data_IF_184216669666
#
_entry.id   IF_184216669666
#
_cell.length_a   1.000
_cell.length_b   1.000
_cell.length_c   1.000
_cell.angle_alpha   90.00
_cell.angle_beta   90.00
_cell.angle_gamma   90.00
#
_symmetry.space_group_name_H-M   'P 1'
#
loop_
_entity.id
_entity.type
_entity.pdbx_description
1 polymer ?
#
# COMPACT_ATOMS: atom_id res chain seq x y z
N UNK A 1 8.39 -0.27 -33.43
CA UNK A 1 8.48 -0.88 -31.94
C UNK A 1 6.92 0.10 -31.84
N UNK A 2 6.16 -0.67 -31.33
CA UNK A 2 4.86 0.03 -30.83
C UNK A 2 5.18 1.25 -29.53
N UNK A 3 4.66 2.05 -30.09
CA UNK A 3 4.35 3.28 -29.41
C UNK A 3 3.67 3.60 -28.22
N UNK A 4 3.65 3.80 -26.92
CA UNK A 4 2.92 4.19 -25.80
C UNK A 4 3.52 4.71 -24.80
N UNK A 5 2.31 5.59 -24.65
CA UNK A 5 2.66 6.59 -23.09
C UNK A 5 1.94 6.77 -22.26
N UNK A 6 2.12 6.19 -21.12
CA UNK A 6 1.05 5.86 -19.61
C UNK A 6 0.14 6.93 -19.69
N UNK A 7 0.60 7.93 -19.89
CA UNK A 7 -0.48 9.24 -19.74
C UNK A 7 -1.47 9.59 -20.10
N UNK A 8 -1.00 9.07 -21.41
CA UNK A 8 -2.08 9.46 -23.57
C UNK A 8 -2.95 8.29 -22.95
N UNK A 9 -2.65 6.78 -22.70
CA UNK A 9 -3.07 6.15 -21.98
C UNK A 9 -4.71 6.25 -21.03
N UNK A 10 -4.13 6.72 -19.88
CA UNK A 10 -4.95 7.20 -18.71
C UNK A 10 -5.73 8.44 -18.67
N UNK A 11 -5.48 9.22 -19.84
CA UNK A 11 -5.59 10.64 -19.63
C UNK A 11 -6.27 11.18 -20.98
N UNK A 12 -5.41 11.40 -22.05
CA UNK A 12 -6.13 11.48 -23.45
C UNK A 12 -6.92 10.63 -24.19
N UNK A 13 -6.88 9.50 -23.46
CA UNK A 13 -7.91 8.51 -24.38
C UNK A 13 -9.55 8.72 -23.85
N UNK A 14 -9.71 9.30 -22.77
CA UNK A 14 -10.92 9.41 -22.44
C UNK A 14 -11.61 10.82 -22.78
N UNK A 15 -10.69 11.64 -23.45
CA UNK A 15 -10.76 12.63 -23.86
C UNK A 15 -10.94 12.17 -25.52
N UNK A 16 -10.69 11.42 -26.25
CA UNK A 16 -10.77 10.83 -27.61
C UNK A 16 -11.99 9.96 -27.36
N UNK A 17 -12.42 8.99 -26.38
CA UNK A 17 -13.31 8.66 -26.13
C UNK A 17 -14.79 9.30 -25.85
N UNK A 18 -14.88 10.18 -25.48
CA UNK A 18 -16.17 11.12 -25.58
C UNK A 18 -16.20 11.33 -23.72
N UNK A 19 -15.68 11.30 -23.15
CA UNK A 19 -15.58 11.30 -21.83
C UNK A 19 -15.07 12.65 -20.92
N UNK A 20 -14.84 13.89 -21.64
CA UNK A 20 -14.15 14.67 -21.26
C UNK A 20 -14.74 15.66 -20.05
N UNK A 21 -16.09 15.42 -20.03
CA UNK A 21 -16.76 15.97 -19.39
C UNK A 21 -17.41 15.31 -18.20
N UNK A 22 -17.12 14.33 -18.21
CA UNK A 22 -17.50 13.52 -16.97
C UNK A 22 -16.25 13.71 -15.56
N UNK A 23 -17.05 13.76 -14.71
CA UNK A 23 -15.82 14.11 -13.41
C UNK A 23 -14.67 12.28 -13.18
N UNK A 24 -13.39 13.36 -13.66
CA UNK A 24 -12.05 12.36 -12.93
C UNK A 24 -12.45 12.87 -11.72
N UNK A 25 -11.96 14.16 -10.84
CA UNK A 25 -11.75 13.91 -9.96
C UNK A 25 -12.38 15.01 -8.96
N UNK A 26 -12.99 14.92 -7.77
CA UNK A 26 -13.43 15.11 -6.77
C UNK A 26 -12.30 16.02 -5.64
N UNK A 27 -12.34 17.09 -5.29
CA UNK A 27 -11.19 17.78 -4.36
C UNK A 27 -11.40 19.08 -3.41
N UNK A 28 -11.85 19.07 -2.90
CA UNK A 28 -11.79 20.05 -1.52
C UNK A 28 -13.40 21.26 -1.98
N UNK A 29 -14.42 20.21 -2.28
CA UNK A 29 -15.44 20.70 -2.73
C UNK A 29 -15.37 21.06 -4.02
N UNK A 30 -14.49 21.26 -4.60
CA UNK A 30 -14.37 21.41 -6.47
C UNK A 30 -15.01 19.85 -7.09
N UNK A 31 -14.71 19.92 -9.00
CA UNK A 31 -14.94 18.94 -8.92
C UNK A 31 -13.92 19.08 -10.99
N UNK A 32 -13.26 18.49 -10.69
CA UNK A 32 -12.25 18.27 -12.48
C UNK A 32 -12.89 17.12 -13.24
N UNK A 33 -13.27 17.61 -14.16
CA UNK A 33 -13.51 17.11 -15.85
C UNK A 33 -11.92 16.37 -15.88
N UNK A 34 -12.04 14.94 -16.76
CA UNK A 34 -11.38 14.59 -17.82
C UNK A 34 -10.45 15.96 -18.26
N UNK A 35 -11.02 16.59 -18.98
CA UNK A 35 -10.92 17.43 -20.22
C UNK A 35 -10.09 18.60 -19.33
N UNK A 36 -10.37 19.25 -18.16
CA UNK A 36 -9.70 19.84 -17.33
C UNK A 36 -8.65 19.54 -16.97
N UNK A 37 -8.43 18.03 -16.25
CA UNK A 37 -7.36 17.22 -15.78
C UNK A 37 -6.23 17.08 -17.01
N UNK A 38 -6.84 16.61 -18.31
CA UNK A 38 -5.64 16.71 -19.81
C UNK A 38 -5.16 18.13 -19.60
N UNK A 39 -5.85 19.43 -19.61
CA UNK A 39 -5.41 20.72 -19.90
C UNK A 39 -4.32 20.95 -18.82
N UNK A 40 -4.72 20.78 -17.62
CA UNK A 40 -3.30 20.23 -16.36
C UNK A 40 -2.42 19.85 -16.63
N UNK A 41 -2.38 18.71 -17.35
CA UNK A 41 -1.27 17.81 -17.82
C UNK A 41 -0.79 18.35 -18.69
N UNK A 42 -1.21 18.48 -19.51
CA UNK A 42 -0.34 19.37 -20.62
C UNK A 42 0.41 20.51 -20.39
N UNK A 43 0.07 21.22 -19.72
CA UNK A 43 0.51 22.36 -19.13
C UNK A 43 1.65 22.40 -18.10
N UNK A 44 1.24 21.43 -17.24
CA UNK A 44 2.65 20.93 -16.56
C UNK A 44 4.03 20.38 -17.17
N UNK A 45 3.66 19.35 -18.06
CA UNK A 45 4.33 18.83 -19.30
C UNK A 45 5.26 20.01 -19.80
N UNK A 46 4.72 20.91 -20.60
CA UNK A 46 4.98 22.31 -20.92
C UNK A 46 5.76 23.15 -20.01
N UNK A 47 5.09 23.00 -19.03
CA UNK A 47 6.51 23.98 -18.43
C UNK A 47 7.29 22.94 -18.10
N UNK A 48 7.37 21.59 -17.80
CA UNK A 48 8.83 20.63 -17.60
C UNK A 48 9.63 20.91 -18.58
N UNK A 49 9.30 20.92 -19.91
CA UNK A 49 10.00 20.92 -21.05
C UNK A 49 10.49 22.45 -21.38
N UNK A 50 10.05 23.45 -20.92
CA UNK A 50 10.99 24.71 -20.28
C UNK A 50 11.92 25.11 -19.55
N UNK A 51 11.37 24.25 -18.02
CA UNK A 51 12.32 24.40 -16.92
C UNK A 51 13.68 23.24 -17.48
N UNK A 52 13.52 22.69 -18.96
CA UNK A 52 14.76 22.14 -19.07
C UNK A 52 14.86 20.54 -19.08
N UNK A 53 13.48 20.05 -18.44
CA UNK A 53 13.43 18.34 -18.67
C UNK A 53 13.50 17.79 -19.99
N UNK A 54 13.57 16.60 -19.66
CA UNK A 54 14.17 16.08 -21.05
C UNK A 54 13.97 14.61 -21.16
N UNK A 55 13.24 13.83 -22.20
CA UNK A 55 13.50 12.20 -22.22
C UNK A 55 14.06 11.08 -21.11
N UNK A 56 13.78 10.86 -19.64
CA UNK A 56 14.56 9.95 -19.25
C UNK A 56 15.17 10.45 -18.42
N UNK A 57 14.65 11.92 -18.47
CA UNK A 57 14.99 12.83 -16.47
C UNK A 57 14.06 12.54 -15.92
N UNK A 58 14.80 12.22 -14.67
CA UNK A 58 13.86 12.20 -13.38
C UNK A 58 13.21 13.69 -12.63
N UNK A 59 12.09 13.56 -12.52
CA UNK A 59 10.84 14.34 -11.76
C UNK A 59 10.77 14.27 -10.42
N UNK A 60 11.40 14.61 -8.93
CA UNK A 60 11.26 14.86 -7.87
C UNK A 60 9.31 14.96 -7.46
N UNK A 61 8.29 14.55 -7.36
CA UNK A 61 7.21 15.19 -6.84
C UNK A 61 6.95 15.07 -5.25
N UNK A 62 6.75 16.22 -4.48
CA UNK A 62 6.67 16.72 -3.25
C UNK A 62 5.32 17.34 -3.20
N UNK A 63 4.66 16.57 -3.97
CA UNK A 63 3.12 17.45 -3.51
C UNK A 63 1.77 16.18 -3.17
N UNK A 64 1.43 17.04 -2.09
CA UNK A 64 -0.30 16.39 -1.59
C UNK A 64 -1.12 16.12 -2.35
N UNK A 65 -1.81 14.95 -2.23
CA UNK A 65 -2.67 14.27 -3.24
C UNK A 65 -3.45 15.79 -3.63
N UNK A 66 -3.86 15.96 -4.96
CA UNK A 66 -4.54 16.81 -5.57
C UNK A 66 -4.16 17.11 -6.58
N UNK A 67 -5.09 17.46 -7.72
CA UNK A 67 -4.94 18.07 -9.18
C UNK A 67 -3.75 18.11 -9.52
N UNK A 68 -3.37 19.40 -9.08
CA UNK A 68 -1.59 19.32 -9.34
C UNK A 68 -0.74 18.34 -9.21
N UNK A 69 -0.67 17.58 -8.09
CA UNK A 69 -0.06 15.74 -7.94
C UNK A 69 -0.37 14.88 -9.35
N UNK A 70 -1.21 15.08 -9.61
CA UNK A 70 -1.99 14.18 -11.15
C UNK A 70 -1.70 15.25 -12.32
N UNK A 71 -1.23 16.22 -12.57
CA UNK A 71 -0.82 16.86 -13.62
C UNK A 71 0.93 16.68 -13.83
N UNK A 72 1.90 17.27 -12.20
CA UNK A 72 2.92 16.92 -12.70
C UNK A 72 3.51 15.25 -12.98
N UNK A 73 2.16 14.33 -11.88
CA UNK A 73 2.94 13.08 -12.03
C UNK A 73 2.48 12.44 -13.89
N UNK A 74 1.30 12.92 -14.76
CA UNK A 74 1.14 12.90 -15.98
C UNK A 74 1.96 13.44 -16.95
N UNK A 75 2.00 15.01 -16.14
CA UNK A 75 2.33 15.86 -16.90
C UNK A 75 4.33 15.56 -17.67
N UNK A 76 5.11 14.82 -16.39
CA UNK A 76 6.45 14.49 -16.65
C UNK A 76 6.28 13.10 -17.60
N UNK A 77 5.44 12.16 -17.07
CA UNK A 77 5.74 10.74 -18.15
C UNK A 77 5.05 11.12 -19.57
N UNK A 78 4.17 12.30 -19.70
CA UNK A 78 3.39 12.73 -20.93
C UNK A 78 4.82 13.17 -22.15
N UNK A 79 5.98 13.94 -21.11
CA UNK A 79 6.91 14.09 -22.13
C UNK A 79 8.16 13.17 -22.06
N UNK A 80 8.01 11.79 -21.37
CA UNK A 80 9.00 10.73 -21.66
C UNK A 80 9.54 11.17 -20.63
N UNK A 81 9.79 12.11 -19.07
CA UNK A 81 10.48 12.00 -18.33
C UNK A 81 9.91 10.95 -17.36
N UNK A 82 10.48 10.87 -16.26
CA UNK A 82 10.18 9.62 -14.95
C UNK A 82 9.95 10.30 -14.40
N UNK A 83 8.60 10.06 -13.78
CA UNK A 83 7.67 10.45 -12.88
C UNK A 83 8.02 9.92 -11.20
N UNK A 84 9.05 10.64 -10.40
CA UNK A 84 9.00 9.96 -9.01
C UNK A 84 8.67 10.83 -7.81
N UNK A 85 7.01 10.40 -7.71
CA UNK A 85 6.73 10.86 -6.35
C UNK A 85 7.24 10.59 -5.05
N UNK A 86 6.76 11.48 -4.06
CA UNK A 86 7.74 11.64 -2.74
C UNK A 86 7.07 12.12 -1.75
N UNK A 87 6.96 11.20 -0.58
CA UNK A 87 6.72 11.84 0.90
C UNK A 87 6.48 12.90 1.37
N UNK A 88 5.61 13.78 2.02
CA UNK A 88 5.39 14.89 1.88
C UNK A 88 5.66 15.55 3.29
N UNK A 89 5.90 14.11 4.02
CA UNK A 89 5.86 14.00 5.44
C UNK A 89 7.32 13.60 5.89
N UNK A 90 8.07 14.11 5.02
CA UNK A 90 9.72 13.86 5.19
C UNK A 90 10.25 14.71 6.18
N UNK A 91 11.85 14.75 6.66
CA UNK A 91 12.39 15.94 7.05
C UNK A 91 13.35 16.26 5.83
N UNK A 92 13.81 17.81 5.89
CA UNK A 92 14.36 17.83 4.87
C UNK A 92 15.75 17.36 4.44
N UNK A 93 16.33 16.52 5.49
CA UNK A 93 17.54 15.82 4.89
C UNK A 93 17.43 14.65 4.19
N UNK A 94 16.09 14.34 4.25
CA UNK A 94 15.48 12.99 3.75
C UNK A 94 15.38 13.55 2.34
N UNK A 95 14.72 14.42 2.12
CA UNK A 95 14.30 15.11 0.63
C UNK A 95 15.85 15.53 0.19
N UNK A 96 17.09 16.03 0.40
CA UNK A 96 18.33 16.15 -0.09
C UNK A 96 18.79 14.71 -0.43
N UNK A 97 18.61 13.41 0.31
CA UNK A 97 18.96 12.76 0.00
C UNK A 97 18.31 12.06 -1.37
N UNK A 98 17.09 11.75 -1.41
CA UNK A 98 15.70 11.29 -2.66
C UNK A 98 16.58 12.18 -3.75
N UNK A 99 16.65 13.66 -3.64
CA UNK A 99 16.62 14.34 -4.68
C UNK A 99 18.12 13.78 -5.07
N UNK A 100 19.33 13.41 -4.61
CA UNK A 100 20.72 13.36 -4.96
C UNK A 100 20.66 11.55 -5.20
N UNK A 101 20.07 10.95 -4.82
CA UNK A 101 19.94 9.28 -5.09
C UNK A 101 18.87 9.54 -6.37
N UNK A 102 17.80 10.07 -6.66
CA UNK A 102 17.13 10.14 -8.00
C UNK A 102 17.84 10.83 -8.92
N UNK A 103 19.23 11.98 -8.52
CA UNK A 103 19.92 12.46 -9.61
C UNK A 103 18.58 13.44 -10.40
N UNK A 104 17.30 13.71 -9.76
CA UNK A 104 16.51 14.54 -10.16
C UNK A 104 17.10 15.66 -10.81
N UNK A 105 16.53 15.67 -12.29
CA UNK A 105 16.47 17.07 -12.80
C UNK A 105 15.83 18.42 -12.55
N UNK A 106 14.59 18.30 -11.36
CA UNK A 106 14.31 19.20 -11.49
C UNK A 106 12.83 18.23 -10.06
N UNK A 107 12.56 19.25 -8.84
CA UNK A 107 12.17 19.20 -7.56
C UNK A 107 10.67 19.81 -7.72
N UNK A 108 9.19 19.17 -7.66
CA UNK A 108 8.58 19.94 -7.85
C UNK A 108 7.68 19.70 -6.27
N UNK A 109 7.92 21.11 -5.67
CA UNK A 109 7.52 21.33 -4.04
C UNK A 109 6.39 22.25 -3.69
N UNK A 110 5.67 22.37 -2.95
CA UNK A 110 4.12 23.11 -2.75
C UNK A 110 4.54 24.60 -3.09
N UNK A 111 6.01 25.04 -2.85
CA UNK A 111 6.52 26.43 -2.56
C UNK A 111 6.89 27.07 -3.96
N UNK A 112 7.43 25.78 -5.28
CA UNK A 112 8.02 26.19 -6.59
C UNK A 112 7.02 25.57 -7.45
N UNK A 113 6.22 24.85 -6.87
CA UNK A 113 5.09 24.44 -8.38
C UNK A 113 3.83 25.73 -8.67
N UNK A 114 4.40 25.87 -10.09
CA UNK A 114 3.24 27.26 -10.59
C UNK A 114 2.63 26.26 -11.67
N UNK A 115 1.40 25.13 -11.30
CA UNK A 115 0.53 24.67 -12.11
C UNK A 115 -0.18 25.72 -13.04
N UNK A 116 -0.08 27.04 -12.41
CA UNK A 116 -0.30 28.49 -13.12
C UNK A 116 0.38 29.38 -13.80
N UNK A 117 1.57 28.81 -14.38
CA UNK A 117 2.23 29.37 -15.09
C UNK A 117 1.57 29.48 -16.67
N UNK A 118 1.63 30.59 -17.30
CA UNK A 118 0.87 30.50 -18.79
C UNK A 118 1.55 29.43 -19.82
N UNK A 119 1.06 28.43 -19.84
CA UNK A 119 1.73 26.97 -21.01
C UNK A 119 0.65 26.76 -21.66
N UNK A 120 0.77 26.22 -22.76
CA UNK A 120 -0.34 25.57 -23.52
C UNK A 120 -1.36 24.59 -23.00
N UNK A 121 -2.23 24.46 -23.40
CA UNK A 121 -2.56 22.81 -22.60
C UNK A 121 -3.09 22.14 -23.88
N UNK A 122 -2.33 22.75 -24.74
CA UNK A 122 -2.04 21.23 -25.74
C UNK A 122 -0.50 20.45 -25.78
N UNK A 123 -0.02 19.36 -25.71
CA UNK A 123 1.02 18.91 -25.49
C UNK A 123 0.69 17.48 -26.44
N UNK A 124 1.90 17.00 -27.15
CA UNK A 124 2.06 16.22 -28.03
C UNK A 124 3.13 15.10 -26.70
N UNK A 125 2.68 13.84 -26.94
CA UNK A 125 3.18 13.01 -26.50
C UNK A 125 4.55 12.80 -26.61
N UNK A 126 5.50 11.78 -25.97
CA UNK A 126 6.63 12.01 -26.39
C UNK A 126 6.66 10.55 -26.98
N UNK A 127 7.50 10.11 -27.75
CA UNK A 127 7.35 8.86 -28.70
C UNK A 127 8.37 7.11 -27.85
N UNK A 128 7.53 6.93 -26.32
CA UNK A 128 8.11 6.01 -25.76
C UNK A 128 7.34 4.74 -25.81
N UNK A 129 8.04 3.52 -25.72
CA UNK A 129 7.57 2.27 -25.77
C UNK A 129 6.83 1.95 -24.35
N UNK A 130 5.95 0.58 -24.30
CA UNK A 130 5.97 -0.41 -23.15
C UNK A 130 7.00 -0.43 -22.20
N UNK A 131 8.05 -0.24 -22.34
CA UNK A 131 9.56 -0.87 -21.71
C UNK A 131 9.88 0.44 -21.38
N UNK A 132 9.65 1.62 -21.88
CA UNK A 132 10.71 2.34 -21.47
C UNK A 132 10.56 2.79 -20.34
N UNK A 133 11.14 3.43 -18.95
CA UNK A 133 11.07 3.45 -17.47
C UNK A 133 9.91 4.87 -17.40
N UNK A 134 8.93 5.04 -16.64
CA UNK A 134 7.54 5.81 -16.63
C UNK A 134 7.92 6.43 -15.40
N UNK A 135 8.18 5.77 -14.42
CA UNK A 135 7.74 6.25 -12.54
C UNK A 135 8.66 5.42 -11.94
N UNK A 136 8.90 6.15 -10.90
CA UNK A 136 9.87 5.21 -9.62
C UNK A 136 9.01 5.27 -8.71
N UNK A 137 8.64 4.46 -7.11
CA UNK A 137 7.86 4.43 -6.28
C UNK A 137 8.98 4.26 -5.02
N UNK A 138 9.60 4.79 -4.04
CA UNK A 138 10.45 4.59 -3.29
C UNK A 138 9.86 3.83 -1.79
N UNK A 139 10.64 2.63 -1.78
CA UNK A 139 10.29 1.29 -0.73
C UNK A 139 11.41 2.00 -0.07
N UNK A 140 10.73 1.58 1.41
CA UNK A 140 11.40 1.76 2.65
C UNK A 140 11.75 0.32 3.22
N UNK A 141 12.96 -0.31 3.21
CA UNK A 141 13.58 -1.43 3.31
C UNK A 141 13.47 -1.16 4.81
N UNK A 142 13.46 -2.83 5.71
CA UNK A 142 13.10 -3.05 6.78
C UNK A 142 15.37 -2.39 7.21
N UNK A 143 15.54 -2.26 6.65
CA UNK A 143 17.36 -2.11 6.53
C UNK A 143 17.37 -1.33 5.88
N UNK A 144 17.93 -0.23 6.60
CA UNK A 144 18.94 0.76 5.10
C UNK A 144 17.79 1.93 4.76
N UNK A 145 18.53 3.05 3.95
CA UNK A 145 18.07 3.80 3.15
C UNK A 145 16.70 3.51 2.41
N UNK A 146 16.18 4.50 1.56
CA UNK A 146 15.07 4.24 0.62
C UNK A 146 15.12 3.89 -0.75
N UNK A 147 14.91 3.07 -1.50
CA UNK A 147 15.22 2.13 -2.33
C UNK A 147 14.36 2.73 -3.91
N UNK A 148 14.66 2.87 -4.68
CA UNK A 148 14.07 3.36 -6.24
C UNK A 148 13.21 1.68 -6.83
N UNK A 149 12.48 1.26 -6.76
CA UNK A 149 11.35 0.49 -7.83
C UNK A 149 11.68 1.06 -8.83
N UNK A 150 11.79 0.80 -10.44
CA UNK A 150 11.80 1.79 -11.65
C UNK A 150 10.73 0.89 -12.33
N UNK A 151 9.41 1.12 -12.76
CA UNK A 151 8.35 0.74 -13.59
C UNK A 151 8.90 1.06 -14.71
N UNK A 152 7.73 0.64 -15.56
CA UNK A 152 7.99 1.01 -17.13
C UNK A 152 6.45 1.09 -17.04
N UNK A 153 5.93 2.18 -18.32
CA UNK A 153 4.59 2.74 -18.84
C UNK A 153 3.98 1.55 -18.77
N UNK A 154 4.17 0.20 -19.35
CA UNK A 154 3.18 -0.98 -19.67
C UNK A 154 2.69 -1.81 -17.82
N UNK A 155 3.44 -1.31 -16.77
CA UNK A 155 3.24 -1.91 -15.84
C UNK A 155 2.01 -1.84 -14.92
N UNK A 156 1.44 -0.55 -14.92
CA UNK A 156 0.01 -0.08 -14.73
C UNK A 156 -0.84 -0.95 -14.96
N UNK A 157 -1.06 -1.54 -16.75
CA UNK A 157 -2.09 -2.14 -17.36
C UNK A 157 -2.05 -3.16 -16.74
N UNK A 158 -1.21 -3.77 -16.49
CA UNK A 158 -1.27 -5.33 -15.62
C UNK A 158 -1.76 -5.41 -14.42
N UNK A 159 -1.67 -4.52 -13.50
CA UNK A 159 -2.55 -4.09 -12.37
C UNK A 159 -3.84 -4.14 -12.53
N UNK A 160 -3.68 -2.82 -13.52
CA UNK A 160 -5.56 -2.91 -13.54
C UNK A 160 -6.47 -4.12 -13.86
N UNK A 161 -6.08 -4.51 -15.34
CA UNK A 161 -6.36 -5.79 -16.01
C UNK A 161 -6.52 -6.89 -14.46
N UNK A 162 -5.72 -7.10 -13.66
CA UNK A 162 -5.71 -8.18 -12.89
C UNK A 162 -6.37 -7.96 -11.78
N UNK A 163 -6.29 -6.71 -10.89
CA UNK A 163 -6.97 -6.55 -9.92
C UNK A 163 -8.09 -5.42 -10.25
N UNK A 164 -7.96 -4.40 -10.35
CA UNK A 164 -9.02 -3.67 -10.70
C UNK A 164 -10.27 -4.14 -11.34
N UNK A 165 -9.97 -4.44 -12.89
CA UNK A 165 -10.71 -4.92 -13.51
C UNK A 165 -11.28 -6.76 -13.02
N UNK A 166 -10.75 -7.35 -13.02
CA UNK A 166 -10.34 -8.68 -12.47
C UNK A 166 -11.29 -9.46 -10.66
N UNK A 167 -10.87 -8.16 -9.90
CA UNK A 167 -10.98 -8.66 -8.80
C UNK A 167 -12.27 -7.51 -7.99
N UNK A 168 -11.33 -6.21 -7.91
CA UNK A 168 -13.03 -5.12 -7.57
C UNK A 168 -13.77 -5.16 -9.00
N UNK A 169 -13.57 -5.04 -9.88
CA UNK A 169 -15.14 -5.41 -10.74
C UNK A 169 -15.00 -3.85 -11.06
N UNK A 170 -14.33 -3.16 -10.91
CA UNK A 170 -14.35 -1.44 -11.38
C UNK A 170 -14.85 -0.74 -12.66
N UNK A 171 -15.90 -0.20 -12.36
CA UNK A 171 -16.62 0.49 -13.43
C UNK A 171 -16.34 2.15 -13.63
N UNK A 172 -16.79 2.71 -15.01
CA UNK A 172 -16.58 3.92 -15.50
C UNK A 172 -17.77 4.80 -14.06
N UNK A 173 -18.86 4.13 -13.39
CA UNK A 173 -19.35 4.93 -12.18
C UNK A 173 -19.41 4.64 -11.33
N UNK A 174 -18.58 4.18 -10.74
CA UNK A 174 -17.64 3.89 -9.72
C UNK A 174 -17.01 5.67 -9.01
N UNK A 175 -16.96 5.79 -7.78
CA UNK A 175 -16.51 6.79 -7.43
C UNK A 175 -15.00 5.75 -6.22
N UNK A 176 -13.83 6.49 -6.53
CA UNK A 176 -12.97 5.87 -5.46
C UNK A 176 -12.71 6.74 -4.75
N UNK A 177 -12.30 6.31 -2.85
CA UNK A 177 -11.89 7.23 -2.13
C UNK A 177 -10.76 6.21 -1.17
N UNK A 178 -9.46 6.60 -1.12
CA UNK A 178 -8.27 6.11 -0.71
C UNK A 178 -7.86 6.86 0.35
N UNK A 179 -7.49 6.47 1.89
CA UNK A 179 -6.79 6.95 3.06
C UNK A 179 -5.43 6.67 2.79
N UNK A 180 -4.96 6.06 1.63
CA UNK A 180 -3.38 5.86 1.55
C UNK A 180 -2.98 7.05 0.82
N UNK A 181 -1.57 7.59 0.43
CA UNK A 181 -1.27 8.52 -0.28
C UNK A 181 -1.11 7.98 -1.32
N UNK A 182 -1.25 8.81 -2.81
CA UNK A 182 -0.48 8.93 -3.90
C UNK A 182 0.96 8.81 -3.87
N UNK A 183 1.52 8.75 -3.23
CA UNK A 183 3.26 8.75 -3.62
C UNK A 183 3.34 7.20 -3.02
N UNK A 184 2.85 6.60 -2.63
CA UNK A 184 2.49 4.86 -2.23
C UNK A 184 1.75 4.62 -3.22
N UNK A 185 2.53 3.13 -4.04
CA UNK A 185 2.26 2.63 -4.76
C UNK A 185 0.53 1.93 -4.52
N UNK A 186 0.45 1.88 -3.44
CA UNK A 186 -1.12 1.15 -2.95
C UNK A 186 -2.23 2.29 -3.09
N UNK A 187 -1.89 3.51 -2.95
CA UNK A 187 -2.18 4.70 -2.85
C UNK A 187 -2.38 5.42 -4.38
N UNK A 188 -1.62 5.04 -4.80
CA UNK A 188 -1.16 5.59 -6.57
C UNK A 188 -2.76 4.73 -7.27
N UNK A 189 -2.40 3.55 -7.51
CA UNK A 189 -3.53 2.65 -7.84
C UNK A 189 -5.06 2.89 -7.30
N UNK A 190 -4.91 2.95 -6.19
CA UNK A 190 -6.37 2.75 -5.65
C UNK A 190 -7.26 4.52 -5.78
N UNK A 191 -6.13 5.87 -5.52
CA UNK A 191 -7.10 7.10 -5.62
C UNK A 191 -6.23 7.88 -6.81
N UNK A 192 -5.97 6.74 -8.10
CA UNK A 192 -5.75 7.53 -9.31
C UNK A 192 -5.85 6.57 -10.71
N UNK A 193 -4.92 5.36 -10.71
CA UNK A 193 -4.44 4.83 -11.82
C UNK A 193 -6.00 3.86 -11.53
N UNK A 194 -6.59 3.44 -11.53
CA UNK A 194 -7.78 1.78 -10.83
C UNK A 194 -8.79 3.18 -11.59
N UNK A 195 -9.20 4.32 -11.25
CA UNK A 195 -10.36 4.91 -11.50
C UNK A 195 -9.95 5.42 -12.82
N UNK A 196 -8.85 6.02 -12.82
CA UNK A 196 -8.45 6.49 -14.44
C UNK A 196 -8.50 5.36 -15.40
N UNK A 197 -8.18 4.10 -15.00
CA UNK A 197 -8.14 2.92 -16.10
C UNK A 197 -9.74 2.94 -16.99
N UNK A 198 -10.51 2.99 -15.92
CA UNK A 198 -11.27 2.75 -15.92
C UNK A 198 -13.18 4.24 -16.55
N UNK A 199 -11.99 5.24 -16.48
CA UNK A 199 -13.06 6.63 -16.61
C UNK A 199 -13.84 6.92 -15.32
N UNK A 200 -13.56 6.48 -14.06
CA UNK A 200 -14.35 6.33 -13.17
C UNK A 200 -13.57 7.76 -12.10
N UNK A 201 -14.34 8.05 -11.05
CA UNK A 201 -13.93 9.51 -10.53
C UNK A 201 -13.30 9.16 -9.38
N UNK A 202 -12.57 9.35 -9.17
CA UNK A 202 -11.50 9.56 -7.49
C UNK A 202 -11.86 10.91 -6.67
N UNK A 203 -12.30 10.55 -5.01
CA UNK A 203 -11.72 11.85 -4.46
C UNK A 203 -10.26 11.84 -3.55
N UNK A 204 -9.68 12.59 -3.71
CA UNK A 204 -8.58 13.38 -3.28
C UNK A 204 -8.70 14.33 -2.29
N UNK A 205 -7.88 13.80 -1.15
CA UNK A 205 -7.65 13.87 -0.25
C UNK A 205 -5.90 14.45 0.64
N UNK A 206 -5.95 15.93 0.78
CA UNK A 206 -4.36 16.46 0.89
C UNK A 206 -4.44 15.96 2.31
N UNK A 207 -5.38 16.33 3.45
CA UNK A 207 -4.94 15.89 4.73
C UNK A 207 -4.58 14.80 5.34
N UNK A 208 -3.91 14.89 6.69
CA UNK A 208 -3.02 13.48 7.40
C UNK A 208 -4.31 12.74 7.62
N UNK A 209 -4.53 11.04 7.12
CA UNK A 209 -5.41 10.12 7.31
C UNK A 209 -6.09 10.42 8.61
N UNK A 210 -6.52 11.06 9.55
CA UNK A 210 -7.62 11.21 10.67
C UNK A 210 -8.98 10.61 10.75
N UNK A 211 -8.89 9.44 11.84
CA UNK A 211 -10.47 8.67 11.50
C UNK A 211 -11.56 9.81 11.05
N UNK A 212 -11.84 10.39 11.53
CA UNK A 212 -13.17 11.46 11.84
C UNK A 212 -13.01 12.43 10.73
N UNK A 213 -11.63 12.48 10.13
CA UNK A 213 -11.67 12.93 8.31
C UNK A 213 -12.32 12.59 7.42
N UNK A 214 -11.71 10.82 7.81
CA UNK A 214 -12.03 10.02 6.89
C UNK A 214 -13.06 9.48 6.72
N UNK A 215 -13.91 9.21 7.75
CA UNK A 215 -15.53 8.74 8.00
C UNK A 215 -16.31 10.20 7.21
N UNK A 216 -15.86 11.38 7.79
CA UNK A 216 -16.64 12.23 7.03
C UNK A 216 -16.12 13.06 5.94
N UNK A 217 -15.09 12.78 5.44
CA UNK A 217 -15.35 12.83 3.80
C UNK A 217 -15.75 12.06 3.07
N UNK A 218 -16.06 10.69 3.31
CA UNK A 218 -16.10 9.37 3.02
C UNK A 218 -17.73 8.75 2.75
N UNK A 219 -18.39 9.93 3.95
CA UNK A 219 -20.11 10.04 4.51
C UNK A 219 -20.50 11.37 3.03
N UNK A 220 -19.64 12.35 3.19
CA UNK A 220 -20.05 13.44 2.13
C UNK A 220 -19.85 13.04 0.48
N UNK A 221 -18.93 12.31 0.50
CA UNK A 221 -18.47 12.18 -1.43
C UNK A 221 -19.24 10.91 -1.66
N UNK A 222 -19.72 10.11 -0.89
CA UNK A 222 -20.36 8.52 -0.92
C UNK A 222 -19.56 7.60 -2.21
N UNK A 223 -18.68 7.54 -1.88
CA UNK A 223 -17.51 6.63 -2.72
C UNK A 223 -18.17 5.26 -2.35
N UNK A 224 -18.16 4.80 -3.98
CA UNK A 224 -18.56 3.17 -3.70
C UNK A 224 -17.06 1.95 -4.20
N UNK A 225 -16.29 2.53 -3.68
CA UNK A 225 -14.65 1.78 -3.76
C UNK A 225 -14.23 2.68 -2.31
N UNK A 226 -14.00 1.70 -1.25
CA UNK A 226 -13.44 2.31 -0.26
C UNK A 226 -12.24 1.29 0.00
N UNK A 227 -11.12 2.59 -0.04
CA UNK A 227 -9.66 1.78 0.30
C UNK A 227 -8.37 2.32 1.87
N UNK A 228 -8.56 1.65 2.62
CA UNK A 228 -7.79 1.55 3.88
C UNK A 228 -6.25 1.07 4.15
N UNK A 229 -5.73 1.09 5.55
CA UNK A 229 -5.01 0.33 5.84
C UNK A 229 -5.42 0.16 6.52
N UNK A 230 -5.04 -0.96 7.34
CA UNK A 230 -5.47 -1.97 9.04
C UNK A 230 -5.29 -1.35 10.29
N UNK A 231 -4.58 0.06 10.10
CA UNK A 231 -4.18 0.71 11.25
C UNK A 231 -5.56 1.58 11.26
N UNK A 232 -5.64 2.69 9.80
CA UNK A 232 -6.47 3.20 9.69
C UNK A 232 -8.13 2.97 9.89
N UNK A 233 -8.30 1.58 9.62
CA UNK A 233 -9.99 1.27 10.10
C UNK A 233 -9.71 0.85 11.54
N UNK A 234 -9.14 0.30 12.08
CA UNK A 234 -8.72 0.02 13.53
C UNK A 234 -9.16 1.71 13.92
N UNK A 235 -8.45 2.61 13.75
CA UNK A 235 -8.85 3.86 13.91
C UNK A 235 -10.51 4.76 14.01
N UNK A 236 -11.07 4.18 12.92
CA UNK A 236 -12.46 4.38 12.11
C UNK A 236 -13.21 3.74 13.02
N UNK A 237 -12.97 2.55 13.46
CA UNK A 237 -13.87 1.66 14.58
C UNK A 237 -13.98 2.20 15.63
N UNK A 238 -13.12 2.39 16.49
CA UNK A 238 -12.49 3.26 17.71
C UNK A 238 -13.86 4.74 18.08
N UNK A 239 -13.87 5.20 16.80
CA UNK A 239 -14.10 6.80 16.49
C UNK A 239 -15.97 6.78 16.56
N UNK A 240 -16.34 5.27 16.29
CA UNK A 240 -17.37 4.98 16.02
C UNK A 240 -18.15 4.32 17.60
N UNK A 241 -17.37 3.62 18.03
CA UNK A 241 -17.51 3.28 19.33
C UNK A 241 -18.68 4.00 19.82
N UNK A 242 -18.71 5.10 20.05
CA UNK A 242 -19.78 6.14 21.01
C UNK A 242 -20.79 6.08 20.30
N UNK A 243 -21.19 5.68 18.99
CA UNK A 243 -21.85 6.45 18.14
C UNK A 243 -21.27 6.71 16.36
N UNK A 244 -22.15 6.20 15.38
CA UNK A 244 -22.19 6.32 14.17
C UNK A 244 -22.71 7.76 13.31
N UNK A 245 -22.05 8.58 13.50
CA UNK A 245 -23.28 10.04 12.46
C UNK A 245 -22.98 9.54 11.22
N UNK A 246 -22.19 8.70 10.49
CA UNK A 246 -21.53 8.32 9.40
C UNK A 246 -22.36 7.80 8.59
N UNK A 247 -22.37 7.94 7.08
CA UNK A 247 -23.04 6.97 6.48
C UNK A 247 -22.27 6.66 5.61
N UNK A 248 -21.80 5.14 5.16
CA UNK A 248 -20.80 4.76 4.18
C UNK A 248 -21.77 3.60 3.76
N UNK A 249 -22.73 3.47 3.65
CA UNK A 249 -23.85 2.96 2.68
C UNK A 249 -23.79 2.92 0.96
N UNK A 250 -23.20 4.02 0.78
CA UNK A 250 -22.85 3.96 -0.80
C UNK A 250 -21.70 2.99 -0.85
N UNK A 251 -21.11 2.50 -0.21
CA UNK A 251 -19.57 1.64 -0.49
C UNK A 251 -20.26 0.24 -0.62
N UNK A 252 -20.09 -0.76 -1.84
CA UNK A 252 -20.22 -1.83 -2.32
C UNK A 252 -18.97 -2.21 -1.97
N UNK A 253 -17.71 -2.00 -1.84
CA UNK A 253 -16.75 -3.07 -1.37
C UNK A 253 -15.34 -1.87 -0.66
N UNK A 254 -15.35 -2.49 0.25
CA UNK A 254 -13.86 -2.21 0.77
C UNK A 254 -12.71 -3.30 0.54
N UNK A 255 -11.49 -2.55 0.41
CA UNK A 255 -9.67 -3.08 0.33
C UNK A 255 -8.76 -2.34 1.23
N UNK A 256 -8.44 -3.15 2.29
CA UNK A 256 -7.36 -3.13 3.17
C UNK A 256 -5.83 -3.85 2.37
N UNK A 257 -4.82 -3.52 2.94
CA UNK A 257 -3.51 -3.88 2.30
C UNK A 257 -2.56 -3.41 3.23
N UNK A 258 -0.59 -3.56 2.90
CA UNK A 258 0.04 -2.88 3.43
C UNK A 258 0.44 -3.61 4.33
N UNK A 259 -0.62 -4.12 5.81
CA UNK A 259 -0.42 -4.45 7.29
C UNK A 259 -1.10 -5.69 6.85
N UNK A 260 -1.00 -6.90 7.76
CA UNK A 260 -1.73 -7.71 8.42
C UNK A 260 -3.46 -7.11 8.81
N UNK A 261 -4.50 -7.48 8.18
CA UNK A 261 -5.61 -7.28 8.80
C UNK A 261 -5.84 -8.35 9.62
N UNK A 262 -6.29 -8.10 10.74
CA UNK A 262 -6.83 -8.89 11.64
C UNK A 262 -8.16 -9.49 11.68
N UNK A 263 -8.67 -10.50 11.58
CA UNK A 263 -10.15 -11.27 10.90
C UNK A 263 -11.41 -10.54 12.04
N UNK A 264 -10.73 -10.13 13.19
CA UNK A 264 -11.20 -9.45 14.08
C UNK A 264 -12.06 -7.81 13.86
N UNK A 265 -11.24 -7.15 13.06
CA UNK A 265 -11.46 -5.67 12.36
C UNK A 265 -12.32 -6.21 11.48
N UNK A 266 -12.06 -7.42 9.91
CA UNK A 266 -12.84 -7.75 9.49
C UNK A 266 -14.26 -7.63 9.58
N UNK A 267 -14.73 -8.29 10.95
CA UNK A 267 -16.07 -8.74 11.29
C UNK A 267 -16.62 -7.55 11.74
N UNK A 268 -15.93 -6.30 12.93
CA UNK A 268 -16.54 -5.73 13.46
C UNK A 268 -16.91 -4.53 12.24
N UNK A 269 -16.03 -4.54 11.14
CA UNK A 269 -15.94 -3.10 10.07
C UNK A 269 -17.85 -3.71 9.21
N UNK A 270 -17.41 -5.26 8.70
CA UNK A 270 -19.23 -5.85 8.33
C UNK A 270 -20.33 -5.37 8.91
N UNK A 271 -19.87 -5.24 10.34
CA UNK A 271 -20.86 -4.79 11.54
C UNK A 271 -21.15 -3.61 11.18
N UNK A 272 -20.34 -3.04 11.67
CA UNK A 272 -20.73 -1.65 11.52
C UNK A 272 -21.16 -0.78 10.66
N UNK A 273 -20.60 -1.06 9.55
CA UNK A 273 -21.03 -0.54 7.92
C UNK A 273 -21.53 -1.46 6.89
N UNK A 274 -21.64 -2.71 7.17
CA UNK A 274 -22.31 -3.23 6.28
C UNK A 274 -22.19 -3.74 4.95
N UNK A 275 -20.72 -3.58 4.92
CA UNK A 275 -19.65 -4.34 3.41
C UNK A 275 -18.66 -4.56 3.97
N UNK A 276 -18.46 -5.81 2.68
CA UNK A 276 -17.02 -6.47 2.94
C UNK A 276 -15.82 -5.46 2.55
N UNK A 277 -14.53 -5.74 3.53
CA UNK A 277 -13.19 -5.59 3.37
C UNK A 277 -12.52 -6.42 2.88
N UNK A 278 -12.22 -6.68 1.50
CA UNK A 278 -10.41 -7.48 0.92
C UNK A 278 -9.45 -7.26 1.33
N UNK A 279 -9.35 -8.33 2.62
CA UNK A 279 -7.34 -8.05 2.53
C UNK A 279 -6.74 -8.69 1.58
N UNK A 280 -5.81 -8.31 1.21
CA UNK A 280 -4.75 -8.19 0.28
C UNK A 280 -3.38 -7.85 0.63
N UNK A 281 -2.37 -8.52 -0.11
CA UNK A 281 -0.61 -8.49 -0.30
C UNK A 281 -0.67 -8.08 -1.67
N UNK A 282 0.09 -6.53 -1.14
CA UNK A 282 0.91 -6.16 -2.38
C UNK A 282 2.19 -5.58 -2.15
N UNK A 283 3.12 -4.91 -2.91
CA UNK A 283 4.66 -4.22 -2.89
C UNK A 283 4.85 -3.07 -3.62
N UNK A 284 5.50 -2.95 -3.57
CA UNK A 284 6.15 -1.38 -4.68
C UNK A 284 6.71 -1.98 -5.80
N UNK A 285 6.95 -3.38 -5.32
CA UNK A 285 8.00 -4.08 -6.59
C UNK A 285 7.07 -4.68 -7.78
N UNK A 286 6.42 -4.86 -6.91
CA UNK A 286 4.94 -5.51 -8.00
C UNK A 286 3.89 -4.48 -8.10
N UNK A 287 4.21 -3.40 -8.13
CA UNK A 287 2.83 -2.10 -8.01
C UNK A 287 2.01 -2.11 -7.30
N UNK A 288 1.34 -3.53 -7.15
CA UNK A 288 -0.36 -3.22 -6.48
C UNK A 288 -0.34 -4.90 -5.68
N UNK A 289 -1.78 -5.30 -4.99
CA UNK A 289 -1.95 -6.11 -4.60
C UNK A 289 -1.84 -7.10 -5.71
N UNK A 290 -1.01 -8.36 -5.60
CA UNK A 290 -1.15 -9.84 -6.30
C UNK A 290 -1.77 -10.87 -5.62
N UNK A 291 -2.01 -10.74 -4.30
CA UNK A 291 -2.71 -11.86 -4.10
C UNK A 291 -4.08 -11.00 -3.05
N UNK A 292 -5.15 -11.25 -2.90
CA UNK A 292 -6.30 -10.74 -2.44
C UNK A 292 -7.39 -11.65 -2.21
N UNK A 293 -8.30 -11.69 -1.14
CA UNK A 293 -9.31 -11.82 -0.80
C UNK A 293 -10.36 -11.74 -1.93
N UNK A 294 -11.93 -12.54 -2.29
CA UNK A 294 -12.75 -12.10 -3.41
C UNK A 294 -13.69 -11.54 -2.99
N UNK A 295 -14.41 -10.84 -4.05
CA UNK A 295 -16.11 -10.45 -3.15
C UNK A 295 -16.98 -11.53 -3.08
N UNK A 296 -17.60 -11.68 -1.66
CA UNK A 296 -18.61 -12.77 -1.63
C UNK A 296 -17.41 -14.10 -0.96
N UNK A 297 -16.34 -14.12 -1.17
CA UNK A 297 -15.29 -15.54 -0.79
C UNK A 297 -14.53 -14.93 0.81
N UNK A 298 -14.40 -14.23 1.08
CA UNK A 298 -13.67 -13.24 1.98
C UNK A 298 -13.34 -14.35 3.17
N UNK A 299 -12.05 -14.89 3.34
CA UNK A 299 -11.60 -15.36 4.57
C UNK A 299 -10.62 -14.44 5.18
N UNK A 300 -11.32 -14.24 6.38
CA UNK A 300 -10.50 -13.25 7.72
C UNK A 300 -9.17 -13.43 8.39
N UNK A 301 -8.59 -12.89 8.06
CA UNK A 301 -6.50 -13.45 8.42
C UNK A 301 -6.25 -13.76 7.32
N UNK A 302 -6.99 -14.22 6.04
CA UNK A 302 -5.59 -14.54 5.13
C UNK A 302 -6.10 -13.30 3.71
N UNK A 303 -4.78 -12.97 3.19
CA UNK A 303 -4.54 -12.43 2.45
C UNK A 303 -5.55 -12.83 1.10
N UNK A 304 -6.19 -13.96 1.17
CA UNK A 304 -6.64 -14.15 -0.62
C UNK A 304 -6.14 -15.49 -0.77
N UNK A 305 -6.24 -15.42 -2.26
CA UNK A 305 -5.68 -16.20 -3.22
C UNK A 305 -5.09 -15.40 -4.68
N UNK A 306 -4.27 -15.99 -5.62
CA UNK A 306 -3.74 -15.21 -6.37
C UNK A 306 -4.59 -14.03 -7.48
N UNK A 307 -4.14 -13.01 -7.89
CA UNK A 307 -4.60 -12.18 -8.34
C UNK A 307 -4.31 -12.88 -9.88
N UNK A 308 -5.49 -12.54 -10.97
CA UNK A 308 -5.40 -13.17 -12.09
C UNK A 308 -4.13 -12.30 -13.22
N UNK A 309 -3.13 -12.96 -13.38
CA UNK A 309 -1.77 -12.66 -14.15
C UNK A 309 -1.15 -12.33 -13.21
N UNK A 310 -1.28 -13.19 -12.21
CA UNK A 310 0.31 -13.02 -11.25
C UNK A 310 0.21 -14.78 -10.96
N UNK A 311 1.71 -15.12 -10.85
CA UNK A 311 1.99 -16.36 -10.41
C UNK A 311 2.55 -15.84 -8.97
N UNK A 312 2.38 -16.94 -8.04
CA UNK A 312 3.02 -16.80 -6.70
C UNK A 312 3.25 -18.44 -6.51
N UNK A 313 5.05 -18.36 -6.01
CA UNK A 313 5.24 -19.70 -5.13
C UNK A 313 5.64 -19.29 -3.82
N UNK A 314 5.61 -20.79 -2.95
CA UNK A 314 6.00 -20.65 -1.79
C UNK A 314 7.60 -21.37 -1.83
N UNK A 315 8.60 -21.11 -1.30
CA UNK A 315 10.01 -22.09 -1.11
C UNK A 315 10.80 -22.30 0.13
N UNK A 316 11.19 -23.32 0.17
CA UNK A 316 12.34 -23.22 1.04
C UNK A 316 13.58 -22.20 1.13
N UNK A 317 14.52 -22.26 1.68
CA UNK A 317 15.98 -21.41 1.60
C UNK A 317 16.69 -21.93 0.65
N UNK A 318 16.36 -23.07 0.18
CA UNK A 318 17.03 -23.73 -0.87
C UNK A 318 16.50 -23.48 -2.61
N UNK A 319 15.28 -22.45 -2.26
CA UNK A 319 14.53 -22.15 -3.86
C UNK A 319 13.82 -23.05 -4.33
N UNK A 320 13.18 -24.32 -3.40
CA UNK A 320 12.74 -25.42 -3.76
C UNK A 320 10.88 -25.20 -3.14
N UNK A 321 10.41 -25.29 -4.01
CA UNK A 321 8.70 -25.17 -4.01
C UNK A 321 8.45 -26.18 -2.72
N UNK A 322 7.35 -25.56 -1.87
CA UNK A 322 6.79 -26.16 -0.91
C UNK A 322 5.40 -26.94 -0.87
N UNK A 323 4.93 -27.89 -0.01
CA UNK A 323 3.64 -28.32 -0.50
C UNK A 323 2.76 -27.17 -0.02
N UNK A 324 1.15 -27.54 0.13
CA UNK A 324 0.30 -26.90 0.78
C UNK A 324 0.66 -27.36 2.22
N UNK A 325 0.29 -26.03 3.19
CA UNK A 325 0.52 -26.27 4.71
C UNK A 325 1.91 -25.93 5.02
N UNK A 326 2.88 -25.61 4.17
CA UNK A 326 4.10 -25.32 4.76
C UNK A 326 4.53 -23.70 4.32
N UNK A 327 5.49 -23.49 5.73
CA UNK A 327 5.44 -22.34 5.53
C UNK A 327 6.88 -21.97 5.24
N UNK A 328 6.96 -21.25 3.93
CA UNK A 328 8.25 -20.96 3.28
C UNK A 328 8.24 -19.01 2.87
N UNK A 329 9.18 -18.73 1.95
CA UNK A 329 9.31 -17.39 1.51
C UNK A 329 8.50 -17.54 0.09
N UNK A 330 7.55 -16.11 0.25
CA UNK A 330 6.59 -16.02 -0.77
C UNK A 330 7.35 -15.58 -1.61
N UNK A 331 7.61 -15.66 -3.19
CA UNK A 331 7.72 -15.20 -4.51
C UNK A 331 6.94 -15.15 -5.44
N UNK A 332 6.83 -13.79 -6.21
CA UNK A 332 5.62 -13.37 -7.11
C UNK A 332 6.05 -13.23 -8.48
N UNK A 333 5.27 -13.69 -9.30
CA UNK A 333 5.84 -13.04 -11.03
C UNK A 333 4.38 -12.72 -11.73
N UNK A 334 4.67 -11.26 -12.27
CA UNK A 334 3.90 -10.60 -12.71
C UNK A 334 4.26 -9.55 -13.87
N UNK A 335 3.52 -9.26 -15.00
CA UNK A 335 3.74 -8.46 -15.65
C UNK A 335 3.74 -6.88 -15.72
N UNK A 336 3.60 -6.49 -14.17
CA UNK A 336 3.96 -4.88 -13.32
C UNK A 336 5.16 -5.37 -12.73
N UNK A 337 5.70 -6.12 -12.65
CA UNK A 337 6.95 -6.30 -11.54
C UNK A 337 7.85 -4.98 -12.13
N UNK A 338 8.80 -4.43 -11.19
CA UNK A 338 9.47 -3.27 -11.25
C UNK A 338 10.86 -4.24 -12.36
N UNK A 339 11.84 -3.22 -12.91
CA UNK A 339 12.91 -3.96 -13.64
C UNK A 339 13.82 -4.66 -13.00
N UNK A 340 14.18 -3.05 -11.87
CA UNK A 340 15.46 -3.43 -11.23
C UNK A 340 15.14 -2.46 -9.53
N UNK A 341 16.06 -2.24 -9.05
CA UNK A 341 16.39 -1.06 -8.26
C UNK A 341 17.55 -0.14 -8.54
N UNK A 342 16.77 1.05 -8.65
CA UNK A 342 17.53 2.09 -9.27
C UNK A 342 19.57 2.39 -8.15
N UNK A 343 20.33 2.04 -9.35
CA UNK A 343 21.64 2.31 -8.83
C UNK A 343 21.86 1.27 -7.48
N UNK A 344 21.20 -0.02 -7.76
CA UNK A 344 21.11 -1.23 -6.84
C UNK A 344 21.90 -2.42 -7.57
N UNK A 345 22.37 -2.78 -8.50
CA UNK A 345 22.66 -4.09 -8.99
C UNK A 345 22.84 -5.21 -8.26
N UNK A 346 23.30 -4.91 -7.19
CA UNK A 346 23.46 -6.42 -6.31
C UNK A 346 21.59 -6.82 -5.81
N UNK A 347 21.32 -5.48 -4.80
CA UNK A 347 20.01 -5.70 -4.48
C UNK A 347 19.35 -6.29 -5.55
N UNK A 348 18.76 -6.08 -6.54
CA UNK A 348 18.49 -6.44 -7.98
C UNK A 348 18.37 -7.70 -7.72
N UNK A 349 19.63 -8.30 -7.94
CA UNK A 349 20.16 -9.50 -8.26
C UNK A 349 19.56 -10.54 -7.64
N UNK A 350 19.85 -10.20 -5.80
CA UNK A 350 19.49 -10.73 -4.45
C UNK A 350 17.78 -10.94 -4.41
N UNK A 351 16.88 -9.57 -5.21
CA UNK A 351 15.42 -9.86 -4.98
C UNK A 351 14.64 -9.93 -6.18
N UNK A 352 15.19 -9.95 -7.49
CA UNK A 352 14.63 -10.26 -8.91
C UNK A 352 15.42 -10.93 -9.87
N UNK A 353 15.07 -12.44 -9.50
CA UNK A 353 15.31 -13.53 -10.46
C UNK A 353 14.48 -14.29 -11.44
N UNK A 354 14.70 -14.22 -12.90
CA UNK A 354 14.10 -14.76 -13.68
C UNK A 354 12.69 -14.40 -13.82
N UNK A 355 12.38 -13.43 -13.72
CA UNK A 355 10.88 -12.32 -14.03
C UNK A 355 10.31 -12.75 -12.21
N UNK A 356 10.66 -13.31 -11.13
CA UNK A 356 10.09 -13.01 -10.11
C UNK A 356 10.70 -12.49 -8.96
N UNK A 357 10.44 -11.75 -8.01
CA UNK A 357 10.15 -10.86 -7.00
C UNK A 357 9.95 -11.77 -5.88
N UNK A 358 11.32 -11.70 -4.99
CA UNK A 358 11.62 -12.29 -3.81
C UNK A 358 10.84 -11.18 -2.54
N UNK A 359 9.63 -11.45 -2.37
CA UNK A 359 8.65 -10.51 -1.48
C UNK A 359 9.55 -10.57 0.10
N UNK A 360 10.48 -11.27 0.46
CA UNK A 360 10.81 -11.33 1.98
C UNK A 360 9.72 -11.68 3.37
N UNK A 361 8.55 -11.98 2.31
CA UNK A 361 7.76 -12.43 3.37
C UNK A 361 7.34 -14.23 3.76
N UNK A 362 7.21 -14.49 4.79
CA UNK A 362 7.12 -16.07 5.07
C UNK A 362 5.37 -16.70 4.67
N UNK A 363 4.98 -17.09 4.16
CA UNK A 363 3.69 -17.50 3.87
C UNK A 363 3.46 -18.92 3.91
N UNK A 364 2.00 -19.12 4.15
CA UNK A 364 1.73 -20.67 3.96
C UNK A 364 0.36 -20.54 3.44
N UNK A 365 -0.20 -21.59 1.77
CA UNK A 365 -1.39 -22.28 1.62
C UNK A 365 -1.76 -22.90 2.08
N UNK A 366 -3.01 -23.11 2.26
CA UNK A 366 -3.58 -24.06 2.55
C UNK A 366 -4.09 -24.54 1.60
N UNK A 367 -4.83 -25.90 1.98
CA UNK A 367 -5.34 -27.00 0.88
C UNK A 367 -6.85 -26.50 -0.04
N UNK A 368 -6.84 -25.17 -0.10
CA UNK A 368 -8.35 -24.94 -0.73
C UNK A 368 -6.99 -23.28 -1.45
N UNK A 369 -6.04 -23.33 -1.40
CA UNK A 369 -5.49 -22.18 -2.34
C UNK A 369 -5.16 -20.93 -1.41
N UNK A 370 -5.57 -20.74 -0.26
CA UNK A 370 -5.80 -19.76 0.40
C UNK A 370 -4.48 -18.96 1.07
N UNK A 371 -3.46 -18.40 1.03
CA UNK A 371 -2.29 -17.23 1.50
C UNK A 371 -2.18 -17.31 2.59
N UNK A 372 -2.25 -17.48 3.75
CA UNK A 372 -2.10 -16.68 5.13
C UNK A 372 -0.74 -16.31 5.40
N UNK A 373 -0.46 -15.03 5.90
CA UNK A 373 0.88 -14.22 6.31
C UNK A 373 1.11 -14.90 7.29
N UNK A 374 2.77 -15.39 7.48
CA UNK A 374 3.28 -15.88 8.75
C UNK A 374 4.68 -15.12 9.24
N UNK A 375 4.72 -13.94 8.81
CA UNK A 375 5.67 -12.67 9.05
C UNK A 375 6.39 -12.40 8.20
N UNK A 376 7.49 -11.31 8.71
CA UNK A 376 8.62 -11.10 7.70
C UNK A 376 9.53 -11.99 7.77
N UNK A 377 10.70 -11.85 6.60
CA UNK A 377 11.52 -13.23 7.13
C UNK A 377 12.67 -12.79 8.03
N UNK A 378 12.94 -11.59 8.06
CA UNK A 378 14.03 -11.05 9.12
C UNK A 378 13.50 -10.43 10.09
N UNK A 379 11.58 -11.17 10.49
CA UNK A 379 11.42 -10.60 11.62
C UNK A 379 11.11 -12.22 12.52
N UNK A 380 10.66 -13.06 11.28
CA UNK A 380 10.62 -14.59 12.10
C UNK A 380 11.89 -15.07 13.25
N UNK A 381 12.00 -15.58 14.31
CA UNK A 381 12.40 -16.24 15.02
C UNK A 381 12.26 -17.63 15.80
N UNK A 382 13.46 -18.17 16.40
CA UNK A 382 13.07 -19.51 16.36
C UNK A 382 12.92 -19.62 18.18
N UNK A 383 11.96 -20.53 18.85
CA UNK A 383 12.00 -20.64 19.98
C UNK A 383 12.22 -22.88 20.00
N UNK A 384 12.93 -23.03 20.30
CA UNK A 384 13.46 -24.55 20.64
C UNK A 384 13.37 -25.20 19.55
N UNK A 385 13.88 -24.48 18.32
CA UNK A 385 13.92 -25.15 17.35
C UNK A 385 12.73 -24.72 16.25
N UNK A 386 11.75 -24.35 16.80
CA UNK A 386 10.55 -24.05 15.96
C UNK A 386 10.23 -22.72 15.57
N UNK A 387 9.77 -22.39 14.11
CA UNK A 387 9.10 -21.26 13.69
C UNK A 387 8.24 -20.57 14.68
N UNK A 388 8.56 -19.32 15.08
CA UNK A 388 7.37 -18.47 15.75
C UNK A 388 7.22 -17.13 14.62
N UNK A 389 5.72 -16.91 14.36
CA UNK A 389 5.40 -15.76 13.82
C UNK A 389 4.98 -15.16 14.66
N UNK A 390 5.89 -13.77 15.00
CA UNK A 390 5.21 -12.62 15.80
C UNK A 390 3.90 -12.05 15.11
N UNK A 391 3.59 -11.97 14.17
CA UNK A 391 2.18 -11.79 13.87
C UNK A 391 1.05 -13.08 14.11
N UNK A 392 1.04 -13.80 14.16
CA UNK A 392 -0.07 -15.15 14.98
C UNK A 392 -0.40 -15.43 16.31
N UNK A 393 0.98 -14.82 17.23
CA UNK A 393 0.92 -14.14 18.10
C UNK A 393 0.25 -13.28 18.63
N UNK A 394 0.42 -11.61 17.65
CA UNK A 394 -0.26 -10.60 18.07
C UNK A 394 -1.45 -10.50 17.43
N UNK A 395 -1.91 -11.21 16.72
CA UNK A 395 -3.73 -11.53 16.35
C UNK A 395 -4.21 -12.37 17.09
N UNK A 396 -3.93 -13.47 18.00
CA UNK A 396 -4.35 -13.61 18.90
C UNK A 396 -4.29 -13.08 20.34
N UNK A 397 -3.59 -12.18 20.31
CA UNK A 397 -3.56 -11.02 21.26
C UNK A 397 -4.52 -9.98 21.60
N UNK A 398 -4.61 -9.87 20.34
CA UNK A 398 -5.46 -8.41 19.53
C UNK A 398 -6.66 -9.12 20.11
N UNK A 399 -7.64 -10.62 19.66
CA UNK A 399 -8.40 -10.74 20.22
C UNK A 399 -9.21 -11.01 21.58
N UNK A 400 -8.51 -10.72 22.17
CA UNK A 400 -8.42 -10.46 24.07
C UNK A 400 -9.28 -8.95 23.96
N UNK A 401 -10.20 -9.09 25.18
CA UNK A 401 -11.26 -8.16 25.07
C UNK A 401 -10.42 -6.60 25.80
N UNK A 402 -9.15 -6.79 26.56
CA UNK A 402 -8.33 -5.66 26.90
C UNK A 402 -7.33 -5.03 26.19
N UNK A 403 -7.20 -5.97 25.19
CA UNK A 403 -6.25 -5.79 24.17
C UNK A 403 -6.36 -4.78 22.92
N UNK A 404 -5.59 -3.44 23.24
CA UNK A 404 -5.73 -2.70 21.95
C UNK A 404 -4.66 -3.00 20.71
N UNK A 405 -3.48 -2.93 21.14
CA UNK A 405 -2.00 -3.42 20.13
C UNK A 405 -1.11 -4.53 20.64
N UNK A 406 -0.66 -5.31 19.95
CA UNK A 406 0.72 -6.03 20.48
C UNK A 406 1.47 -5.91 19.13
N UNK A 407 2.67 -6.53 19.89
CA UNK A 407 4.27 -6.62 19.13
C UNK A 407 5.17 -8.03 20.13
N UNK A 408 5.79 -8.64 18.76
CA UNK A 408 5.90 -9.60 19.57
C UNK A 408 7.36 -9.56 18.88
N UNK A 409 8.42 -9.81 20.01
CA UNK A 409 9.78 -10.28 19.25
C UNK A 409 10.78 -11.48 19.93
N UNK A 410 11.63 -11.59 19.47
CA UNK A 410 12.58 -12.36 20.30
C UNK A 410 13.97 -11.63 21.25
N UNK A 411 13.51 -12.06 22.38
CA UNK A 411 14.67 -11.48 23.49
C UNK A 411 15.02 -12.60 23.66
N UNK A 412 16.76 -12.52 24.30
CA UNK A 412 17.12 -13.89 25.88
C UNK A 412 16.46 -13.88 26.39
N UNK A 413 15.83 -15.57 26.60
CA UNK A 413 16.06 -15.63 28.27
C UNK A 413 17.19 -15.50 29.50
N UNK A 414 16.87 -16.20 30.30
CA UNK A 414 17.51 -15.97 31.38
C UNK A 414 19.08 -17.08 31.05
N UNK A 415 18.63 -18.37 30.31
CA UNK A 415 19.38 -19.06 30.01
C UNK A 415 19.79 -18.99 28.77
N UNK A 416 20.10 -17.65 28.18
CA UNK A 416 20.90 -17.15 26.85
C UNK A 416 20.28 -17.74 25.69
N UNK A 417 18.78 -18.23 25.92
CA UNK A 417 18.09 -18.77 24.86
C UNK A 417 17.16 -17.92 24.52
N UNK A 418 16.55 -17.68 22.98
CA UNK A 418 15.38 -16.98 22.08
C UNK A 418 14.22 -17.37 22.66
N UNK A 419 13.58 -16.12 23.22
CA UNK A 419 11.89 -16.62 24.03
C UNK A 419 11.40 -15.34 23.24
N UNK A 420 10.02 -15.88 22.84
CA UNK A 420 9.02 -14.82 22.84
C UNK A 420 8.70 -14.19 23.58
N UNK A 421 8.36 -12.40 23.56
CA UNK A 421 7.76 -11.52 24.24
C UNK A 421 7.10 -10.66 23.27
N UNK A 422 6.31 -10.39 24.21
CA UNK A 422 5.20 -9.50 23.98
C UNK A 422 5.04 -8.20 24.56
N UNK A 423 5.02 -7.56 23.78
CA UNK A 423 4.58 -5.89 24.16
C UNK A 423 3.07 -5.41 23.96
N UNK A 424 2.06 -4.86 24.91
CA UNK A 424 0.73 -4.93 24.83
C UNK A 424 0.61 -3.53 25.24
N UNK A 425 -0.29 -3.24 24.42
CA UNK A 425 -1.11 -1.64 24.83
C UNK A 425 -2.62 -2.16 25.03
N UNK A 426 -3.13 -1.45 26.03
CA UNK A 426 -4.91 -1.75 26.27
C UNK A 426 -5.61 -0.59 25.70
N UNK A 427 -6.57 -1.31 25.63
CA UNK A 427 -7.47 -0.15 25.58
C UNK A 427 -8.02 0.85 26.63
N UNK A 428 -7.64 0.50 27.67
CA UNK A 428 -7.73 0.93 29.07
C UNK A 428 -6.61 0.80 29.79
N UNK A 429 -5.91 2.20 29.92
CA UNK A 429 -4.73 1.70 31.23
C UNK A 429 -4.98 1.53 32.57
N UNK A 430 -6.39 0.97 32.73
CA UNK A 430 -6.64 0.79 34.49
C UNK A 430 -6.45 -0.88 33.95
N UNK A 431 -5.54 -1.45 34.80
CA UNK A 431 -5.57 -3.04 34.76
C UNK A 431 -4.48 -3.43 34.26
N UNK A 432 -3.48 -2.40 34.07
CA UNK A 432 -1.96 -2.91 33.39
C UNK A 432 -1.21 -4.14 34.67
N UNK A 433 -0.98 -5.12 34.78
CA UNK A 433 -0.28 -5.91 35.61
C UNK A 433 0.07 -7.23 35.46
N UNK A 434 0.32 -8.28 36.93
CA UNK A 434 0.77 -9.63 36.36
C UNK A 434 -0.77 -10.31 36.48
N UNK A 435 -1.25 -10.00 37.15
CA UNK A 435 -2.87 -10.64 36.82
C UNK A 435 -3.34 -10.63 35.46
N UNK A 436 -3.21 -9.53 34.39
CA UNK A 436 -3.60 -9.35 33.35
C UNK A 436 -3.31 -10.05 32.19
N UNK A 437 -1.58 -10.17 32.68
CA UNK A 437 -0.55 -11.11 32.22
C UNK A 437 -1.01 -12.37 32.39
N UNK A 438 -1.47 -12.82 33.46
CA UNK A 438 -1.63 -14.38 33.70
C UNK A 438 -3.40 -14.65 32.75
N UNK A 439 -3.85 -14.12 33.01
CA UNK A 439 -4.85 -13.84 32.03
C UNK A 439 -4.95 -14.05 30.62
N UNK A 440 -3.95 -13.09 30.42
CA UNK A 440 -3.56 -13.27 28.52
C UNK A 440 -2.99 -14.71 28.47
N UNK A 441 -1.76 -15.31 29.03
CA UNK A 441 -0.99 -15.83 29.32
C UNK A 441 -2.02 -17.47 28.97
N UNK A 442 -3.00 -17.59 29.72
CA UNK A 442 -4.03 -18.37 29.99
C UNK A 442 -5.01 -18.24 28.20
N UNK A 443 -5.28 -17.44 28.57
CA UNK A 443 -6.15 -16.73 26.83
C UNK A 443 -5.36 -17.52 25.62
N UNK A 444 -4.50 -17.37 25.75
CA UNK A 444 -2.78 -17.85 24.21
C UNK A 444 -3.12 -19.16 24.82
N UNK A 445 -3.23 -19.72 26.03
CA UNK A 445 -3.38 -21.24 25.74
C UNK A 445 -4.22 -22.12 25.07
N UNK A 446 -5.73 -21.75 25.06
CA UNK A 446 -6.48 -22.21 23.98
C UNK A 446 -6.24 -22.49 22.78
N UNK A 447 -5.63 -20.91 22.04
CA UNK A 447 -4.86 -20.42 20.81
C UNK A 447 -3.75 -20.98 19.71
N UNK A 448 -2.73 -21.18 21.10
CA UNK A 448 -1.28 -20.82 19.92
C UNK A 448 -0.67 -22.22 20.74
N UNK A 449 0.00 -23.32 20.06
CA UNK A 449 1.17 -24.24 20.53
C UNK A 449 2.19 -23.28 21.75
N UNK A 450 2.82 -24.45 22.46
CA UNK A 450 3.25 -24.15 24.03
C UNK A 450 4.46 -23.31 23.13
N UNK A 451 4.78 -23.29 22.36
CA UNK A 451 6.48 -22.94 22.11
C UNK A 451 6.30 -21.16 21.46
N UNK A 452 4.96 -21.03 20.91
CA UNK A 452 4.79 -19.70 20.29
C UNK A 452 4.38 -19.25 21.05
N UNK A 453 3.98 -19.42 22.15
CA UNK A 453 3.52 -18.65 23.75
C UNK A 453 4.24 -17.50 23.77
N UNK A 454 4.02 -16.05 24.31
CA UNK A 454 5.49 -15.16 25.37
C UNK A 454 5.71 -15.99 26.22
N UNK A 455 6.62 -15.81 26.75
CA UNK A 455 7.15 -16.26 28.36
C UNK A 455 7.24 -14.77 28.80
N UNK A 456 7.32 -13.45 28.33
CA UNK A 456 7.11 -12.25 28.87
C UNK A 456 6.06 -11.65 28.44
N UNK A 457 5.07 -10.73 28.84
CA UNK A 457 3.80 -10.10 28.33
C UNK A 457 4.41 -8.69 28.97
N UNK A 458 5.06 -7.54 28.37
CA UNK A 458 5.17 -6.05 28.78
C UNK A 458 3.94 -5.46 28.83
N UNK A 459 3.69 -4.48 29.43
CA UNK A 459 2.62 -3.40 29.11
C UNK A 459 3.08 -2.23 28.84
N UNK A 460 2.92 -1.39 27.94
CA UNK A 460 3.15 -0.19 27.06
C UNK A 460 2.57 0.70 26.54
N UNK A 461 2.53 2.26 26.81
CA UNK A 461 1.62 3.04 26.59
C UNK A 461 1.31 3.34 24.67
N UNK A 462 2.23 2.98 24.06
CA UNK A 462 2.51 2.95 22.79
C UNK A 462 3.37 1.99 22.30
N UNK A 463 3.19 1.56 20.82
CA UNK A 463 4.29 0.76 20.39
C UNK A 463 5.34 1.73 19.29
N UNK A 464 6.65 1.77 19.38
CA UNK A 464 7.64 2.26 18.16
C UNK A 464 6.83 2.37 17.14
N UNK A 465 6.25 3.54 16.02
CA UNK A 465 5.93 3.55 14.69
C UNK A 465 6.77 3.99 13.83
N UNK A 466 6.97 3.75 12.38
CA UNK A 466 7.02 4.91 11.15
C UNK A 466 6.32 5.45 11.12
N UNK A 467 6.32 6.93 10.64
CA UNK A 467 5.57 7.61 10.01
C UNK A 467 4.33 7.11 9.23
N UNK A 468 4.38 5.90 8.67
CA UNK A 468 3.56 5.16 7.94
C UNK A 468 2.51 4.15 8.95
N UNK A 469 2.86 4.39 10.25
CA UNK A 469 2.20 3.81 11.28
C UNK A 469 2.34 1.99 11.72
N UNK A 470 3.71 1.57 10.74
CA UNK A 470 3.97 0.47 10.83
C UNK A 470 4.78 0.37 11.87
N UNK A 471 4.56 -0.68 12.98
CA UNK A 471 6.03 -0.80 14.05
C UNK A 471 7.00 -1.63 13.82
N UNK A 472 8.05 -0.32 14.54
CA UNK A 472 9.69 -0.68 14.53
C UNK A 472 9.87 -2.20 15.92
N UNK A 473 9.60 -3.24 15.35
CA UNK A 473 9.99 -4.36 16.00
C UNK A 473 11.27 -4.04 16.44
N UNK A 474 12.28 -3.54 15.60
CA UNK A 474 13.79 -3.41 15.72
C UNK A 474 14.17 -2.45 17.40
N UNK A 475 13.17 -1.79 17.66
CA UNK A 475 13.31 -0.53 18.75
C UNK A 475 12.76 -1.83 19.84
N UNK A 476 12.21 -2.89 20.06
CA UNK A 476 11.52 -4.03 20.82
C UNK A 476 12.09 -4.90 21.43
N UNK A 477 13.71 -5.06 20.54
CA UNK A 477 14.54 -6.05 20.49
C UNK A 477 15.21 -5.79 21.61
#
# INVERSE_FOLDING_TARGET
MEQFNLASYFVDRHIAEGRGTQTAIVYEGGRYSYAEIAALVNQAGNWLRRAGVEQGDRVLIILPDSPEFVAAYFGAIKIGAVAVPTSTALRPADYAYLAAESQAKIVLAESGWQAKAPAPPELDCAPTSPDDPAFWLWTSGSTGPPKAAVHRHADWLASCEGYARGVLGIRSDDVTFSSAKLFHAYGLGNGLMFPFYVGATTVLYPGKPQASAILARAHECRPTLFFSVPTHLAAMLRETDAGCPYDLSSVRLGVSAAEPLPAEIVRRWRERFGFEVLDGIGSTEVLHIYISNRPGEVRPGSSGVPVPGYEVRITDERGRELPAGATGDLWVRGRSNATHYWNRPQFTAERMRDGWFFSGDKYRMDADGYYWYAGRSDDMFRVSGEWVSPIEVESALIEHPAVLEAAVVARLGEDGLPVSCAFVTLKRAEGAGEALAEELRRFLRERLAGYKRPRRIEFTDELPKTATGKVQRYKLR
#
